data_IF_281299647857
#
_entry.id   IF_281299647857
#
_cell.length_a   1.000
_cell.length_b   1.000
_cell.length_c   1.000
_cell.angle_alpha   90.00
_cell.angle_beta   90.00
_cell.angle_gamma   90.00
#
_symmetry.space_group_name_H-M   'P 1'
#
loop_
_entity.id
_entity.type
_entity.pdbx_description
1 polymer ?
#
# COMPACT_ATOMS: atom_id res chain seq x y z
N UNK A 1 -44.95 18.81 21.63
CA UNK A 1 -43.82 19.53 21.09
C UNK A 1 -43.59 19.05 19.43
N UNK A 2 -43.73 20.22 18.41
CA UNK A 2 -43.41 19.41 17.31
C UNK A 2 -42.50 19.64 16.52
N UNK A 3 -41.68 18.01 16.74
CA UNK A 3 -40.31 17.67 16.11
C UNK A 3 -40.37 18.16 14.43
N UNK A 4 -40.04 19.32 14.30
CA UNK A 4 -39.70 19.62 12.75
C UNK A 4 -38.11 19.48 13.10
N UNK A 5 -38.05 17.91 12.87
CA UNK A 5 -36.23 17.75 12.64
C UNK A 5 -35.87 18.18 11.57
N UNK A 6 -35.20 19.08 11.93
CA UNK A 6 -34.38 19.77 10.68
C UNK A 6 -33.52 18.87 10.05
N UNK A 7 -34.28 17.58 9.00
CA UNK A 7 -33.55 16.69 7.96
C UNK A 7 -32.78 16.52 7.44
N UNK A 8 -31.97 18.12 7.22
CA UNK A 8 -30.70 18.68 6.41
C UNK A 8 -29.32 18.37 7.16
N UNK A 9 -29.43 18.03 8.72
CA UNK A 9 -28.16 17.76 9.33
C UNK A 9 -27.72 16.03 9.06
N UNK A 10 -26.87 15.88 8.66
CA UNK A 10 -27.01 14.18 8.80
C UNK A 10 -26.81 13.67 10.55
N UNK A 11 -28.08 12.84 10.71
CA UNK A 11 -27.82 12.17 11.84
C UNK A 11 -28.23 10.58 11.53
N UNK A 12 -28.34 10.23 12.82
CA UNK A 12 -28.86 8.61 13.01
C UNK A 12 -30.12 8.68 14.33
N UNK A 13 -31.04 7.92 13.42
CA UNK A 13 -32.32 7.54 14.57
C UNK A 13 -32.68 6.27 14.53
N UNK A 14 -32.90 5.89 16.17
CA UNK A 14 -33.36 4.64 16.29
C UNK A 14 -34.68 4.08 16.32
N UNK A 15 -35.06 2.92 14.94
CA UNK A 15 -36.45 2.63 14.63
C UNK A 15 -36.31 0.70 15.20
N UNK A 16 -37.29 0.56 16.27
CA UNK A 16 -37.85 -1.12 16.02
C UNK A 16 -35.76 -1.72 16.21
N UNK A 17 -34.95 -1.31 17.42
CA UNK A 17 -33.85 -1.44 17.22
C UNK A 17 -32.74 -1.44 16.83
N UNK A 18 -32.87 -0.87 15.14
CA UNK A 18 -31.99 -0.44 14.39
C UNK A 18 -31.51 0.83 14.12
N UNK A 19 -30.33 0.97 13.73
CA UNK A 19 -30.03 2.37 13.69
C UNK A 19 -30.51 2.45 11.94
N UNK A 20 -30.51 3.63 12.03
CA UNK A 20 -31.52 4.07 10.59
C UNK A 20 -30.43 5.47 10.12
N UNK A 21 -30.11 6.01 8.81
CA UNK A 21 -29.63 7.42 8.63
C UNK A 21 -30.94 8.29 7.76
N UNK A 22 -31.13 9.34 8.44
CA UNK A 22 -31.52 10.24 6.94
C UNK A 22 -31.34 10.33 5.84
N UNK A 23 -31.76 10.80 5.08
CA UNK A 23 -31.06 11.55 3.88
C UNK A 23 -30.21 11.67 3.50
N UNK A 24 -29.71 13.10 4.48
CA UNK A 24 -28.58 13.94 4.52
C UNK A 24 -27.39 13.23 5.25
N UNK A 25 -27.55 12.06 6.25
CA UNK A 25 -26.65 10.86 6.66
C UNK A 25 -26.46 10.12 5.40
N UNK A 26 -27.12 9.21 4.71
CA UNK A 26 -26.70 8.77 3.57
C UNK A 26 -26.06 9.16 2.67
N UNK A 27 -26.59 11.04 2.23
CA UNK A 27 -25.26 11.24 1.48
C UNK A 27 -24.17 11.29 1.61
N UNK A 28 -23.84 11.78 3.07
CA UNK A 28 -22.39 11.97 3.74
C UNK A 28 -22.00 10.81 3.81
N UNK A 29 -22.33 9.55 4.03
CA UNK A 29 -22.20 8.13 3.96
C UNK A 29 -21.59 7.96 2.72
N UNK A 30 -22.23 8.16 1.54
CA UNK A 30 -22.08 7.67 0.36
C UNK A 30 -20.71 8.68 -0.38
N UNK A 31 -20.57 9.49 0.03
CA UNK A 31 -19.59 11.01 -0.49
C UNK A 31 -18.26 10.34 0.47
N UNK A 32 -18.61 9.91 1.63
CA UNK A 32 -17.27 9.35 1.96
C UNK A 32 -16.53 8.03 1.43
N UNK A 33 -17.56 7.43 0.94
CA UNK A 33 -17.05 5.41 0.64
C UNK A 33 -16.54 6.34 -0.80
N UNK A 34 -16.99 7.26 -1.14
CA UNK A 34 -16.51 7.40 -3.08
C UNK A 34 -15.18 8.32 -2.77
N UNK A 35 -14.88 9.03 -1.88
CA UNK A 35 -13.53 9.75 -1.27
C UNK A 35 -13.11 8.77 -0.78
N UNK A 36 -13.02 7.72 0.33
CA UNK A 36 -12.38 6.57 0.50
C UNK A 36 -11.78 5.61 -0.64
N UNK A 37 -12.74 4.92 -1.82
CA UNK A 37 -12.50 4.93 -2.61
C UNK A 37 -11.39 5.66 -3.97
N UNK A 38 -11.44 6.71 -3.66
CA UNK A 38 -10.41 7.07 -4.56
C UNK A 38 -8.98 7.48 -3.99
N UNK A 39 -9.04 7.49 -2.43
CA UNK A 39 -7.80 7.47 -1.78
C UNK A 39 -7.20 6.47 -1.75
N UNK A 40 -7.89 4.95 -1.61
CA UNK A 40 -7.31 3.71 -1.71
C UNK A 40 -6.54 3.27 -3.32
N UNK A 41 -7.23 4.33 -4.64
CA UNK A 41 -6.75 4.07 -6.11
C UNK A 41 -5.25 4.84 -5.67
N UNK A 42 -5.56 5.96 -5.23
CA UNK A 42 -3.93 6.92 -4.93
C UNK A 42 -2.89 6.43 -4.27
N UNK A 43 -3.65 5.69 -3.51
CA UNK A 43 -2.37 5.03 -2.22
C UNK A 43 -1.39 3.75 -3.16
N UNK A 44 -2.16 2.98 -4.04
CA UNK A 44 -2.23 2.04 -4.56
C UNK A 44 -0.82 2.73 -5.83
N UNK A 45 -1.70 3.40 -6.51
CA UNK A 45 -0.94 4.74 -7.83
C UNK A 45 0.52 4.98 -6.98
N UNK A 46 0.46 5.71 -5.49
CA UNK A 46 2.09 6.02 -4.82
C UNK A 46 2.89 4.82 -5.21
N UNK A 47 2.11 3.82 -3.95
CA UNK A 47 3.11 2.48 -4.11
C UNK A 47 3.43 1.83 -5.30
N UNK A 48 2.95 1.81 -6.56
CA UNK A 48 3.22 1.46 -8.07
C UNK A 48 4.32 1.80 -8.40
N UNK A 49 4.56 4.04 -7.99
CA UNK A 49 5.82 4.65 -8.45
C UNK A 49 6.63 4.42 -7.47
N UNK A 50 6.44 4.12 -6.14
CA UNK A 50 7.65 4.35 -5.09
C UNK A 50 8.35 2.48 -5.13
N UNK A 51 7.70 1.68 -6.11
CA UNK A 51 8.22 0.48 -6.09
C UNK A 51 8.94 0.54 -7.83
N UNK A 52 8.43 1.05 -8.53
CA UNK A 52 8.77 1.56 -9.68
C UNK A 52 10.34 2.57 -9.73
N UNK A 53 10.36 3.62 -9.06
CA UNK A 53 11.50 4.57 -8.45
C UNK A 53 12.87 3.73 -7.85
N UNK A 54 11.95 2.46 -7.24
CA UNK A 54 13.41 1.92 -6.62
C UNK A 54 14.39 0.93 -7.99
N UNK A 55 13.71 0.81 -9.19
CA UNK A 55 14.18 0.12 -9.67
C UNK A 55 15.03 0.86 -10.66
N UNK A 56 14.75 2.09 -11.02
CA UNK A 56 15.22 3.25 -11.38
C UNK A 56 16.44 3.65 -10.62
N UNK A 57 16.64 3.85 -9.51
CA UNK A 57 17.79 4.31 -8.42
C UNK A 57 18.30 2.86 -8.43
N UNK A 58 18.16 1.51 -8.55
CA UNK A 58 18.68 0.10 -8.45
C UNK A 58 19.03 0.00 -9.88
N UNK A 59 19.39 0.32 -10.96
CA UNK A 59 19.23 -0.79 -12.32
C UNK A 59 19.43 -2.17 -12.14
N UNK A 60 20.55 -2.30 -11.21
CA UNK A 60 20.98 -3.80 -10.57
C UNK A 60 19.76 -4.95 -10.28
N UNK A 61 18.86 -4.35 -9.76
CA UNK A 61 17.71 -4.88 -8.80
C UNK A 61 16.55 -5.61 -10.08
N UNK A 62 16.91 -7.18 -10.49
CA UNK A 62 15.66 -7.59 -10.60
C UNK A 62 14.55 -7.94 -10.00
N UNK A 63 14.68 -8.15 -8.54
CA UNK A 63 13.83 -8.19 -7.86
C UNK A 63 13.85 -8.52 -6.61
N UNK A 64 12.91 -8.55 -5.95
CA UNK A 64 12.94 -8.70 -4.12
C UNK A 64 11.67 -9.20 -3.56
N UNK A 65 11.35 -9.83 -2.56
CA UNK A 65 10.41 -9.99 -1.44
C UNK A 65 10.28 -8.92 -0.59
N UNK A 66 8.79 -8.03 -0.36
CA UNK A 66 8.90 -7.22 0.77
C UNK A 66 7.80 -7.97 1.81
N UNK A 67 8.52 -8.28 3.21
CA UNK A 67 7.11 -8.29 3.85
C UNK A 67 6.99 -7.37 4.89
N UNK A 68 5.88 -7.07 5.24
CA UNK A 68 4.87 -5.98 5.94
C UNK A 68 4.74 -6.38 6.92
N UNK A 69 5.03 -6.24 8.11
CA UNK A 69 4.64 -6.48 9.41
C UNK A 69 3.93 -5.71 10.21
N UNK A 70 2.63 -5.72 10.53
CA UNK A 70 1.52 -4.67 11.84
C UNK A 70 1.78 -4.96 13.35
N UNK A 71 2.36 -4.15 13.83
CA UNK A 71 1.86 -4.38 15.01
C UNK A 71 1.59 -3.15 16.00
N UNK A 72 0.95 -3.51 17.24
CA UNK A 72 0.61 -2.06 18.48
C UNK A 72 2.19 -2.48 18.85
N UNK A 73 2.45 -1.02 18.93
CA UNK A 73 3.31 -0.66 20.10
C UNK A 73 2.95 0.52 20.96
N UNK A 74 3.14 0.14 22.39
CA UNK A 74 2.82 1.08 23.56
C UNK A 74 4.37 1.59 23.57
N UNK A 75 4.17 3.32 23.87
CA UNK A 75 5.19 4.53 24.37
C UNK A 75 5.60 4.35 25.81
N UNK A 76 6.16 5.17 25.82
CA UNK A 76 6.88 5.15 27.58
C UNK A 76 5.39 5.85 28.48
N UNK A 77 4.67 7.09 27.77
CA UNK A 77 3.85 7.68 27.86
C UNK A 77 2.57 6.62 27.94
N UNK A 78 2.15 5.17 27.74
CA UNK A 78 1.18 4.26 27.26
C UNK A 78 0.08 4.92 26.54
N UNK A 79 0.77 5.29 25.22
CA UNK A 79 -0.05 5.63 24.19
C UNK A 79 0.07 4.40 23.11
N UNK A 80 -0.77 3.57 22.55
CA UNK A 80 -0.68 2.76 22.03
C UNK A 80 -1.14 3.51 20.32
N UNK A 81 0.25 3.06 19.57
CA UNK A 81 -0.28 2.75 18.18
C UNK A 81 0.33 1.80 17.18
N UNK A 82 0.04 1.95 15.89
CA UNK A 82 0.41 0.90 14.80
C UNK A 82 1.93 1.09 14.26
N UNK A 83 2.55 0.20 15.01
CA UNK A 83 3.63 0.06 14.34
C UNK A 83 4.02 -0.74 12.78
N UNK A 84 4.40 -0.29 11.76
CA UNK A 84 5.03 -1.21 10.51
C UNK A 84 6.62 -1.10 10.58
N UNK A 85 6.53 -2.62 10.23
CA UNK A 85 8.10 -2.37 9.93
C UNK A 85 8.29 -3.30 8.13
N UNK A 86 8.96 -2.93 7.30
CA UNK A 86 9.35 -4.00 6.08
C UNK A 86 10.43 -4.05 6.40
N UNK A 87 10.47 -5.74 6.02
CA UNK A 87 11.96 -6.29 5.73
C UNK A 87 11.81 -6.86 3.95
N UNK A 88 13.06 -7.01 4.09
CA UNK A 88 13.32 -7.58 2.36
C UNK A 88 14.14 -8.87 1.97
N UNK A 89 13.75 -9.45 1.40
CA UNK A 89 14.29 -11.08 1.66
C UNK A 89 14.54 -11.60 -0.23
N UNK A 90 15.32 -12.43 -0.78
CA UNK A 90 15.23 -12.96 -1.98
C UNK A 90 15.68 -11.83 -3.20
N UNK A 91 16.62 -11.33 -3.10
CA UNK A 91 17.19 -9.95 -3.67
C UNK A 91 17.55 -10.65 -5.17
N UNK A 92 17.29 -10.45 -6.30
CA UNK A 92 17.65 -11.09 -7.27
C UNK A 92 18.52 -9.74 -8.21
N UNK A 93 19.57 -10.33 -8.43
CA UNK A 93 20.08 -9.73 -9.56
C UNK A 93 19.84 -9.07 -10.83
N UNK A 94 20.01 -8.25 -11.52
CA UNK A 94 19.78 -8.31 -13.32
C UNK A 94 21.24 -9.08 -13.80
N UNK A 95 21.21 -10.28 -14.70
CA UNK A 95 22.21 -10.98 -15.37
C UNK A 95 23.00 -9.60 -16.41
N UNK A 96 24.45 -9.72 -16.46
CA UNK A 96 25.38 -8.71 -16.82
C UNK A 96 25.10 -7.30 -16.70
N UNK A 97 24.54 -6.82 -15.65
CA UNK A 97 24.40 -5.34 -15.13
C UNK A 97 25.48 -5.41 -13.87
N UNK A 98 26.42 -4.01 -13.56
CA UNK A 98 27.07 -3.94 -12.93
C UNK A 98 26.58 -4.13 -11.59
N UNK A 99 27.07 -4.71 -10.60
CA UNK A 99 26.63 -4.19 -9.24
C UNK A 99 27.26 -2.95 -8.54
N UNK A 100 26.80 -2.31 -7.89
CA UNK A 100 26.93 -0.60 -6.97
C UNK A 100 27.93 -1.29 -6.17
N UNK A 101 29.45 -0.60 -5.23
CA UNK A 101 30.11 -1.21 -4.31
C UNK A 101 29.41 -1.75 -3.44
N UNK A 102 28.69 -0.95 -2.55
CA UNK A 102 27.74 -0.89 -1.59
C UNK A 102 27.20 -2.20 -1.54
N UNK A 103 26.78 -3.04 -2.35
CA UNK A 103 26.23 -4.64 -2.91
C UNK A 103 26.51 -5.63 -3.23
N UNK A 104 28.11 -4.92 -3.78
CA UNK A 104 29.28 -5.92 -4.30
C UNK A 104 29.67 -6.51 -3.10
N UNK A 105 29.96 -8.02 -3.45
CA UNK A 105 31.14 -8.55 -2.46
C UNK A 105 31.78 -9.70 -3.25
N UNK A 106 33.09 -9.09 -4.12
CA UNK A 106 33.99 -9.62 -4.73
C UNK A 106 33.72 -9.64 -6.47
N UNK A 107 32.43 -9.32 -6.68
CA UNK A 107 31.90 -9.67 -8.29
C UNK A 107 30.59 -10.32 -7.88
N UNK A 108 30.30 -10.35 -6.85
CA UNK A 108 28.80 -11.06 -6.67
C UNK A 108 28.01 -10.54 -6.17
N UNK A 109 26.86 -10.24 -5.69
CA UNK A 109 25.69 -9.80 -5.24
C UNK A 109 26.04 -10.27 -3.61
N UNK A 110 26.25 -9.35 -2.73
CA UNK A 110 26.26 -9.54 -1.43
C UNK A 110 24.56 -8.98 -1.02
N UNK A 111 24.24 -10.31 -0.41
CA UNK A 111 22.65 -10.35 0.03
C UNK A 111 22.08 -9.63 0.94
N UNK A 112 22.82 -9.85 2.13
CA UNK A 112 22.92 -8.87 3.11
C UNK A 112 23.13 -6.91 3.11
N UNK A 113 23.61 -6.85 2.19
CA UNK A 113 24.04 -5.37 1.88
C UNK A 113 22.91 -4.63 0.99
N UNK A 114 22.52 -5.82 0.21
CA UNK A 114 21.47 -5.54 -0.44
C UNK A 114 19.96 -5.39 0.24
N UNK A 115 19.63 -6.42 0.65
CA UNK A 115 18.52 -6.42 1.81
C UNK A 115 18.83 -4.66 2.94
N UNK A 116 19.75 -4.60 3.41
CA UNK A 116 20.14 -3.59 4.28
C UNK A 116 20.02 -2.29 3.30
N UNK A 117 20.41 -1.82 2.07
CA UNK A 117 19.90 -0.76 1.10
C UNK A 117 18.36 -0.78 0.86
N UNK A 118 17.67 -1.79 0.70
CA UNK A 118 16.83 -1.78 0.46
C UNK A 118 15.85 -1.69 1.36
N UNK A 119 16.11 -2.29 2.57
CA UNK A 119 14.84 -1.67 4.09
C UNK A 119 14.89 -0.38 4.27
N UNK A 120 16.31 0.22 4.52
CA UNK A 120 16.54 1.38 4.50
C UNK A 120 16.16 2.53 3.56
N UNK A 121 15.96 2.05 2.65
CA UNK A 121 14.65 2.73 1.26
C UNK A 121 13.16 3.06 1.88
N UNK A 122 13.09 1.53 1.88
CA UNK A 122 11.67 1.45 2.26
C UNK A 122 11.24 1.68 3.74
N UNK A 123 12.09 2.13 5.03
CA UNK A 123 11.82 2.70 5.98
C UNK A 123 10.57 3.93 6.70
N UNK A 124 11.53 4.73 5.53
CA UNK A 124 10.63 5.72 5.51
C UNK A 124 8.92 5.80 4.59
N UNK A 125 8.81 4.72 4.18
CA UNK A 125 7.71 4.57 3.40
C UNK A 125 6.84 3.34 4.01
N UNK A 126 7.09 2.38 5.04
CA UNK A 126 7.14 1.20 5.06
C UNK A 126 5.24 1.41 5.83
N UNK A 127 5.05 2.33 6.05
CA UNK A 127 3.81 2.27 7.04
C UNK A 127 2.53 3.08 5.87
N UNK A 128 3.07 3.70 4.93
CA UNK A 128 2.52 4.27 3.82
C UNK A 128 2.19 3.20 2.32
N UNK A 129 3.35 2.29 2.47
CA UNK A 129 3.44 0.84 1.48
C UNK A 129 1.96 0.01 2.47
N UNK A 130 2.59 -0.32 3.73
CA UNK A 130 1.49 -1.07 4.22
C UNK A 130 -0.43 -0.42 3.86
N UNK A 131 -0.32 0.60 4.36
CA UNK A 131 -1.59 1.49 3.84
C UNK A 131 -2.19 0.76 2.37
N UNK A 132 -1.47 0.91 1.73
CA UNK A 132 -1.67 0.78 0.00
C UNK A 132 -2.27 -0.59 0.24
N UNK A 133 -2.22 -1.58 1.00
CA UNK A 133 -2.41 -2.92 0.55
C UNK A 133 -3.83 -3.48 2.07
N UNK A 134 -3.51 -3.02 2.85
CA UNK A 134 -4.04 -3.62 4.13
C UNK A 134 -5.47 -3.47 4.17
N UNK A 135 -6.50 -3.68 4.60
CA UNK A 135 -7.56 -3.30 5.43
C UNK A 135 -7.68 -2.26 6.59
N UNK A 136 -8.47 -0.93 6.76
CA UNK A 136 -8.28 -0.09 8.16
C UNK A 136 -8.62 -1.52 9.31
N UNK A 137 -7.62 -1.33 9.98
CA UNK A 137 -7.92 -2.00 11.50
C UNK A 137 -7.29 -3.27 11.69
N UNK A 138 -6.73 -3.74 10.10
CA UNK A 138 -6.44 -4.74 9.88
C UNK A 138 -4.48 -5.49 10.52
N UNK A 139 -4.20 -6.19 10.76
CA UNK A 139 -3.03 -6.23 11.53
C UNK A 139 -2.19 -7.38 10.93
N UNK A 140 -3.15 -7.54 9.71
CA UNK A 140 -2.23 -9.11 8.89
C UNK A 140 -0.81 -8.38 7.92
N UNK A 141 -0.16 -9.92 8.06
CA UNK A 141 1.27 -9.80 7.54
C UNK A 141 0.88 -9.87 5.83
N UNK A 142 1.78 -8.88 5.22
CA UNK A 142 1.31 -8.71 3.48
C UNK A 142 3.16 -9.74 2.99
N UNK A 143 2.63 -10.18 2.31
CA UNK A 143 3.89 -10.53 1.58
C UNK A 143 4.14 -9.98 -0.32
N UNK A 144 4.86 -9.30 -0.43
CA UNK A 144 4.76 -8.35 -1.81
C UNK A 144 6.11 -8.98 -2.66
N UNK A 145 5.63 -9.73 -3.64
CA UNK A 145 6.83 -10.14 -4.31
C UNK A 145 7.00 -9.02 -5.98
N UNK A 146 7.68 -8.90 -6.02
CA UNK A 146 7.70 -7.47 -7.01
C UNK A 146 8.98 -8.26 -7.70
N UNK A 147 9.15 -8.06 -9.14
CA UNK A 147 9.96 -7.93 -10.40
C UNK A 147 10.06 -6.74 -11.24
N UNK A 148 11.03 -6.81 -11.91
CA UNK A 148 11.45 -5.36 -12.60
C UNK A 148 11.02 -6.21 -14.20
N UNK A 149 11.03 -7.53 -14.47
CA UNK A 149 10.69 -7.49 -15.62
C UNK A 149 8.93 -7.70 -16.06
N UNK A 150 7.91 -7.15 -14.81
CA UNK A 150 6.63 -6.61 -15.08
C UNK A 150 6.75 -5.44 -15.49
N UNK A 151 7.02 -4.61 -14.87
CA UNK A 151 7.11 -3.15 -15.53
C UNK A 151 8.26 -2.81 -16.55
N UNK A 152 9.14 -3.54 -17.46
CA UNK A 152 10.39 -3.46 -18.14
C UNK A 152 10.06 -2.55 -18.71
N UNK A 153 8.74 -2.60 -19.54
CA UNK A 153 8.57 -1.37 -20.88
C UNK A 153 7.95 -0.20 -19.64
N UNK A 154 7.23 0.17 -18.97
CA UNK A 154 7.24 1.20 -18.41
C UNK A 154 8.50 1.93 -17.80
N UNK A 155 9.66 1.53 -17.08
CA UNK A 155 10.76 1.81 -16.99
C UNK A 155 11.72 2.43 -17.76
N UNK A 156 11.46 1.94 -19.33
CA UNK A 156 12.04 3.05 -20.58
C UNK A 156 11.41 4.15 -21.05
N UNK A 157 10.58 4.77 -20.41
CA UNK A 157 9.43 5.69 -20.42
C UNK A 157 10.05 7.35 -19.56
N UNK A 158 10.26 8.10 -20.37
CA UNK A 158 9.86 9.46 -19.63
C UNK A 158 9.81 10.00 -18.49
N UNK A 159 7.73 9.20 -18.47
CA UNK A 159 7.15 9.51 -17.24
C UNK A 159 6.43 7.71 -16.76
N UNK A 160 6.20 7.51 -15.61
CA UNK A 160 6.36 6.12 -15.02
C UNK A 160 4.67 6.87 -14.53
N UNK A 161 3.73 6.21 -14.73
CA UNK A 161 2.33 6.00 -14.24
C UNK A 161 2.22 5.12 -13.17
N UNK A 162 2.29 5.66 -11.94
CA UNK A 162 1.91 4.33 -10.88
C UNK A 162 1.03 3.50 -10.88
N UNK A 163 0.28 3.84 -11.24
CA UNK A 163 -1.15 3.03 -11.66
C UNK A 163 -1.18 2.10 -12.64
N UNK A 164 -0.12 2.56 -13.71
CA UNK A 164 0.00 1.15 -14.63
C UNK A 164 1.38 0.30 -13.62
N UNK A 165 2.46 0.90 -13.09
CA UNK A 165 3.15 -0.14 -12.04
C UNK A 165 2.05 -1.20 -11.33
N UNK A 166 1.57 -0.24 -10.77
CA UNK A 166 1.19 -1.20 -9.37
C UNK A 166 0.06 -2.26 -9.76
N UNK A 167 -0.49 -2.29 -11.00
CA UNK A 167 -1.58 -3.10 -11.80
C UNK A 167 -0.36 -3.89 -12.30
N UNK A 168 0.33 -3.86 -12.63
CA UNK A 168 1.54 -5.15 -13.55
C UNK A 168 2.40 -5.76 -12.39
N UNK A 169 2.68 -5.33 -11.22
CA UNK A 169 3.52 -5.27 -10.21
C UNK A 169 2.91 -6.50 -9.55
N UNK A 170 1.23 -6.17 -9.30
CA UNK A 170 0.41 -6.74 -8.25
C UNK A 170 -1.05 -7.13 -9.47
N UNK A 171 -0.69 -7.88 -10.45
CA UNK A 171 -1.73 -8.59 -11.22
C UNK A 171 -2.70 -9.54 -10.55
N UNK A 172 -1.95 -10.07 -9.85
CA UNK A 172 -2.67 -10.96 -8.97
C UNK A 172 -3.49 -10.83 -7.33
N UNK A 173 -3.19 -9.43 -6.92
CA UNK A 173 -3.90 -8.68 -6.30
C UNK A 173 -4.94 -7.91 -6.83
N UNK A 174 -5.51 -7.91 -7.69
CA UNK A 174 -6.54 -7.28 -8.40
C UNK A 174 -7.72 -7.94 -8.44
N UNK A 175 -7.70 -8.90 -7.53
CA UNK A 175 -9.30 -9.73 -7.48
C UNK A 175 -9.43 -9.96 -5.85
N UNK A 176 -9.70 -8.31 -5.35
CA UNK A 176 -10.43 -8.35 -4.44
C UNK A 176 -11.75 -7.31 -4.21
N UNK A 177 -12.10 -7.05 -5.46
CA UNK A 177 -13.06 -6.03 -5.20
C UNK A 177 -14.37 -7.02 -4.18
N UNK A 178 -15.15 -6.24 -3.31
CA UNK A 178 -16.31 -7.12 -2.67
C UNK A 178 -17.59 -6.86 -3.88
N UNK A 179 -18.03 -8.02 -3.66
CA UNK A 179 -18.92 -8.39 -4.44
C UNK A 179 -20.24 -7.36 -4.56
N UNK A 180 -20.37 -6.64 -5.19
CA UNK A 180 -21.96 -5.43 -4.87
C UNK A 180 -22.74 -6.46 -4.49
N UNK A 181 -23.45 -5.47 -3.74
CA UNK A 181 -25.40 -6.02 -2.86
C UNK A 181 -26.20 -6.62 -4.08
N UNK A 182 -26.32 -8.46 -4.18
CA UNK A 182 -27.27 -8.68 -4.80
C UNK A 182 -28.45 -7.94 -4.34
N UNK A 183 -29.19 -7.39 -6.00
CA UNK A 183 -30.37 -7.55 -5.71
C UNK A 183 -31.23 -7.94 -4.89
#
# INVERSE_FOLDING_TARGET
MSADQNFATPTYFLSGGKFLLNDAGQKVNSEYEHAAAEKRKLDATWAGALLARLFIDHPWLAGMTIELRASAVTDDDGVTFRSVVASVSDVIHVDGVPLAESVDAAGNLCQDRATDLLENVLQDNDADLYASFAEPHEYDDIDLIVRRDAIAELLQGEQIDGSVAFALLFSDHVHAAPSGPSA
#
